data_IF_170781780748
#
_entry.id   IF_170781780748
#
_cell.length_a   1.000
_cell.length_b   1.000
_cell.length_c   1.000
_cell.angle_alpha   90.00
_cell.angle_beta   90.00
_cell.angle_gamma   90.00
#
_symmetry.space_group_name_H-M   'P 1'
#
loop_
_entity.id
_entity.type
_entity.pdbx_description
1 polymer ?
#
# COMPACT_ATOMS: atom_id res chain seq x y z
N UNK A 1 14.13 -5.37 19.67
CA UNK A 1 14.55 -5.35 18.33
C UNK A 1 13.56 -5.39 17.45
N UNK A 2 12.90 -6.39 17.49
CA UNK A 2 11.85 -6.58 16.04
C UNK A 2 10.78 -5.87 15.96
N UNK A 3 9.82 -5.42 17.60
CA UNK A 3 8.76 -4.61 17.88
C UNK A 3 9.39 -3.68 17.61
N UNK A 4 10.66 -2.78 17.80
CA UNK A 4 10.61 -1.15 17.33
C UNK A 4 11.25 -0.89 15.84
N UNK A 5 11.30 -1.94 15.05
CA UNK A 5 11.60 -1.84 13.86
C UNK A 5 10.02 -2.31 13.15
N UNK A 6 9.10 -2.81 13.73
CA UNK A 6 7.71 -2.90 13.24
C UNK A 6 7.21 -1.27 13.30
N UNK A 7 7.54 -0.71 14.84
CA UNK A 7 6.82 0.38 15.00
C UNK A 7 6.67 1.18 14.39
N UNK A 8 8.34 1.58 13.36
CA UNK A 8 9.11 2.58 12.75
C UNK A 8 8.31 2.58 11.33
N UNK A 9 7.72 0.85 10.92
CA UNK A 9 7.48 0.87 9.53
C UNK A 9 6.17 1.07 9.78
N UNK A 10 5.34 0.97 11.21
CA UNK A 10 4.49 1.67 11.23
C UNK A 10 4.20 2.95 10.80
N UNK A 11 4.85 3.46 11.39
CA UNK A 11 4.84 5.28 11.33
C UNK A 11 5.40 5.32 10.06
N UNK A 12 6.14 4.96 9.24
CA UNK A 12 6.20 5.41 7.52
C UNK A 12 5.18 4.80 6.95
N UNK A 13 5.20 3.81 6.99
CA UNK A 13 3.66 3.52 6.39
C UNK A 13 2.44 4.49 6.55
N UNK A 14 1.86 4.75 7.74
CA UNK A 14 0.58 5.65 8.37
C UNK A 14 1.24 7.03 7.31
N UNK A 15 2.33 7.37 7.03
CA UNK A 15 2.63 8.61 6.88
C UNK A 15 2.57 8.34 5.79
N UNK A 16 2.97 7.36 4.36
CA UNK A 16 2.67 7.49 3.25
C UNK A 16 0.93 7.30 2.90
N UNK A 17 0.21 6.60 3.39
CA UNK A 17 -1.48 7.21 2.98
C UNK A 17 -1.73 8.24 3.59
N UNK A 18 -1.64 8.73 4.61
CA UNK A 18 -2.04 10.47 4.91
C UNK A 18 -1.59 11.16 3.60
N UNK A 19 0.09 11.10 2.97
CA UNK A 19 0.55 11.61 1.80
C UNK A 19 -0.04 11.41 0.78
N UNK A 20 -0.72 10.48 0.48
CA UNK A 20 -1.60 9.54 -0.55
C UNK A 20 -2.89 10.37 -0.80
N UNK A 21 -3.38 10.24 -0.03
CA UNK A 21 -4.68 10.96 0.74
C UNK A 21 -4.79 11.89 0.20
N UNK A 22 -3.77 13.06 1.14
CA UNK A 22 -3.64 14.20 0.43
C UNK A 22 -3.66 14.96 -1.03
N UNK A 23 -3.04 13.99 -1.65
CA UNK A 23 -2.57 13.94 -3.17
C UNK A 23 -3.62 13.89 -3.97
N UNK A 24 -4.64 12.99 -3.27
CA UNK A 24 -6.23 12.43 -3.61
C UNK A 24 -7.17 13.61 -3.99
N UNK A 25 -6.84 14.24 -2.84
CA UNK A 25 -7.63 15.37 -2.30
C UNK A 25 -7.27 16.75 -2.95
N UNK A 26 -6.63 17.09 -3.86
CA UNK A 26 -6.17 17.88 -4.45
C UNK A 26 -6.79 18.03 -5.47
N UNK A 27 -6.98 18.98 -6.04
CA UNK A 27 -8.05 19.59 -7.81
C UNK A 27 -6.91 18.91 -9.16
N UNK A 28 -7.73 18.38 -9.76
CA UNK A 28 -7.20 17.36 -10.81
C UNK A 28 -6.32 18.33 -11.37
N UNK A 29 -4.88 18.14 -11.84
CA UNK A 29 -4.21 18.16 -13.13
C UNK A 29 -3.00 17.30 -13.09
N UNK A 30 -2.39 17.09 -14.40
CA UNK A 30 -1.32 16.27 -14.52
C UNK A 30 -0.40 16.01 -13.57
N UNK A 31 0.25 16.83 -13.19
CA UNK A 31 1.38 17.29 -11.71
C UNK A 31 0.42 16.70 -10.80
N UNK A 32 -0.64 16.74 -10.83
CA UNK A 32 -1.56 16.24 -9.04
C UNK A 32 -1.42 14.37 -9.38
N UNK A 33 -1.64 14.06 -10.79
CA UNK A 33 -2.04 12.88 -11.28
C UNK A 33 -0.81 12.38 -11.06
N UNK A 34 0.37 12.62 -11.47
CA UNK A 34 1.98 11.79 -11.12
C UNK A 34 2.25 12.06 -10.02
N UNK A 35 2.15 12.60 -9.31
CA UNK A 35 2.33 12.84 -7.92
C UNK A 35 1.76 11.76 -6.83
N UNK A 36 0.48 12.13 -7.30
CA UNK A 36 -0.26 10.83 -6.99
C UNK A 36 -0.39 9.08 -7.43
N UNK A 37 0.20 9.30 -8.23
CA UNK A 37 1.17 7.59 -8.99
C UNK A 37 2.00 7.34 -7.96
N UNK A 38 2.93 8.33 -7.62
CA UNK A 38 4.43 8.09 -7.40
C UNK A 38 3.53 8.17 -6.10
N UNK A 39 2.99 8.79 -5.14
CA UNK A 39 3.13 8.06 -4.08
C UNK A 39 1.84 6.73 -3.77
N UNK A 40 1.62 6.20 -4.35
CA UNK A 40 0.78 5.08 -4.79
C UNK A 40 1.89 4.07 -4.97
N UNK A 41 2.95 4.07 -5.70
CA UNK A 41 3.86 3.46 -5.70
C UNK A 41 4.87 2.92 -4.39
N UNK A 42 5.30 4.26 -3.73
CA UNK A 42 5.71 3.96 -2.05
C UNK A 42 4.83 3.76 -1.53
N UNK A 43 3.83 3.72 -1.27
CA UNK A 43 2.82 3.31 0.13
C UNK A 43 2.27 1.90 -0.52
N UNK A 44 2.06 1.37 -1.73
CA UNK A 44 2.28 -0.13 -1.87
C UNK A 44 3.96 -0.91 -1.56
N UNK A 45 4.53 0.27 -1.55
CA UNK A 45 6.16 -0.66 -1.13
C UNK A 45 6.49 -0.82 0.18
N UNK A 46 5.87 0.38 0.97
CA UNK A 46 5.93 0.17 2.37
C UNK A 46 4.62 -0.52 2.73
N UNK A 47 3.46 -0.95 2.42
CA UNK A 47 2.44 -2.04 2.57
C UNK A 47 2.76 -3.39 2.77
N UNK A 48 3.73 -3.69 1.72
CA UNK A 48 4.45 -5.01 1.69
C UNK A 48 5.46 -5.23 2.62
N UNK A 49 5.70 -4.28 2.76
CA UNK A 49 7.28 -4.30 3.81
C UNK A 49 6.58 -4.47 5.26
N UNK A 50 5.83 -4.05 5.34
CA UNK A 50 5.05 -4.04 7.25
C UNK A 50 4.53 -5.25 6.60
N UNK A 51 3.37 -5.54 6.00
CA UNK A 51 2.52 -6.99 6.44
C UNK A 51 4.11 -7.67 6.22
N UNK A 52 5.39 -8.10 5.44
CA UNK A 52 6.15 -9.11 5.85
C UNK A 52 6.82 -8.68 6.95
N UNK A 53 6.98 -7.66 7.76
CA UNK A 53 7.80 -7.74 8.96
C UNK A 53 6.73 -8.21 10.04
N UNK A 54 5.43 -7.93 9.64
CA UNK A 54 4.07 -8.54 11.14
C UNK A 54 4.27 -9.94 10.71
N UNK A 55 4.08 -10.55 9.46
CA UNK A 55 4.30 -12.33 9.29
C UNK A 55 5.64 -12.75 10.13
N UNK A 56 6.98 -11.79 9.72
CA UNK A 56 8.07 -12.72 10.30
C UNK A 56 8.03 -12.86 11.53
N UNK A 57 7.28 -11.70 12.60
CA UNK A 57 6.79 -11.73 14.01
C UNK A 57 5.92 -12.83 14.34
N UNK A 58 5.31 -13.51 13.45
CA UNK A 58 4.37 -14.38 13.51
C UNK A 58 4.72 -15.81 12.83
N UNK A 59 6.36 -16.12 12.79
CA UNK A 59 6.58 -16.99 12.11
C UNK A 59 6.71 -17.07 10.93
N UNK A 60 6.17 -16.44 9.84
CA UNK A 60 5.65 -16.92 8.54
C UNK A 60 7.04 -15.76 7.82
N UNK A 61 7.82 -16.57 6.73
CA UNK A 61 8.76 -15.90 6.11
C UNK A 61 8.19 -15.52 4.48
N UNK A 62 8.12 -14.58 4.10
CA UNK A 62 7.63 -14.11 3.17
C UNK A 62 8.70 -13.22 2.11
N UNK A 63 9.28 -13.80 1.21
CA UNK A 63 10.13 -13.30 0.57
C UNK A 63 9.95 -12.08 -0.75
N UNK A 64 8.73 -11.95 -1.24
CA UNK A 64 8.96 -11.38 -2.55
C UNK A 64 6.86 -10.93 -1.46
N UNK A 65 6.51 -9.49 -2.58
CA UNK A 65 5.94 -8.54 -2.77
C UNK A 65 4.40 -9.59 -2.50
N UNK A 66 4.35 -10.74 -3.84
CA UNK A 66 3.37 -11.41 -3.87
C UNK A 66 3.34 -12.77 -2.58
N UNK A 67 3.75 -13.05 -2.11
CA UNK A 67 4.24 -13.88 -1.21
C UNK A 67 4.00 -13.35 0.31
N UNK A 68 4.13 -11.71 0.22
CA UNK A 68 3.80 -11.06 1.75
C UNK A 68 2.26 -10.75 1.67
N UNK A 69 1.40 -10.72 0.46
CA UNK A 69 0.47 -10.46 0.15
C UNK A 69 -0.64 -12.01 0.31
N UNK A 70 -0.16 -12.97 0.14
CA UNK A 70 -0.56 -14.30 0.15
C UNK A 70 -0.53 -14.53 1.54
N UNK A 71 0.52 -14.50 2.02
CA UNK A 71 0.22 -15.04 3.53
C UNK A 71 -0.80 -13.84 4.15
N UNK A 72 -0.35 -12.79 3.95
CA UNK A 72 -1.00 -11.48 5.13
C UNK A 72 -2.71 -12.13 4.51
N UNK A 73 -2.87 -12.35 3.79
CA UNK A 73 -4.40 -12.86 3.34
C UNK A 73 -4.98 -14.51 4.39
N UNK A 74 -4.02 -15.15 3.98
CA UNK A 74 -3.99 -15.88 4.62
C UNK A 74 -4.62 -15.93 6.32
N UNK A 75 -3.68 -15.22 7.02
CA UNK A 75 -3.40 -15.40 8.67
C UNK A 75 -4.26 -13.82 8.59
N UNK A 76 -5.09 -13.48 8.03
CA UNK A 76 -6.16 -12.54 7.99
C UNK A 76 -5.58 -10.91 8.42
N UNK A 77 -4.56 -10.38 8.17
CA UNK A 77 -3.70 -9.41 8.70
C UNK A 77 -4.54 -8.26 7.49
N UNK A 78 -4.64 -8.67 5.90
CA UNK A 78 -5.46 -8.02 5.08
C UNK A 78 -6.71 -8.58 4.40
N UNK A 79 -7.45 -8.31 3.84
CA UNK A 79 -8.84 -8.79 3.76
C UNK A 79 -9.13 -8.66 2.25
N UNK A 80 -10.01 -8.98 1.47
CA UNK A 80 -10.06 -9.04 -0.21
C UNK A 80 -8.93 -9.65 -0.92
N UNK A 81 -8.13 -10.69 -1.29
CA UNK A 81 -7.32 -11.24 -1.84
C UNK A 81 -7.21 -10.35 -3.17
N UNK A 82 -8.44 -10.29 -4.13
CA UNK A 82 -8.55 -9.48 -5.23
C UNK A 82 -8.64 -7.93 -5.47
N UNK A 83 -8.79 -7.67 -4.02
CA UNK A 83 -8.31 -5.99 -4.42
C UNK A 83 -7.32 -5.35 -4.08
N UNK A 84 -6.35 -6.32 -3.39
CA UNK A 84 -4.91 -6.55 -3.35
C UNK A 84 -4.28 -7.17 -4.23
N UNK A 85 -4.60 -7.79 -5.33
CA UNK A 85 -4.02 -8.57 -6.55
C UNK A 85 -4.18 -7.52 -7.51
N UNK A 86 -5.16 -6.76 -7.75
CA UNK A 86 -5.46 -5.51 -8.20
C UNK A 86 -4.47 -4.54 -8.14
N UNK A 87 -4.13 -3.96 -6.64
CA UNK A 87 -3.24 -3.35 -6.45
C UNK A 87 -1.21 -3.60 -7.06
N UNK A 88 -1.50 -4.94 -6.74
CA UNK A 88 -0.58 -5.01 -7.54
C UNK A 88 -0.12 -5.27 -8.61
N UNK A 89 -1.20 -5.47 -9.44
CA UNK A 89 -1.45 -5.11 -10.87
C UNK A 89 -1.09 -3.93 -11.63
N UNK A 90 -1.60 -2.64 -10.90
CA UNK A 90 -1.82 -1.10 -11.42
C UNK A 90 -0.41 -0.98 -10.63
N UNK A 91 0.05 -1.19 -9.17
CA UNK A 91 1.19 -0.49 -9.82
C UNK A 91 2.50 -1.66 -10.42
N UNK A 92 2.42 -2.74 -11.01
CA UNK A 92 3.04 -3.05 -12.20
C UNK A 92 3.14 -2.48 -13.58
N UNK A 93 1.64 -1.56 -13.57
CA UNK A 93 1.24 -0.73 -15.01
C UNK A 93 2.17 1.19 -14.84
N UNK A 94 2.50 1.10 -13.52
CA UNK A 94 2.92 2.79 -13.19
C UNK A 94 3.79 3.07 -13.78
N UNK A 95 5.29 1.88 -14.45
CA UNK A 95 6.02 2.30 -15.36
C UNK A 95 5.70 2.79 -16.74
N UNK A 96 4.46 2.54 -17.22
CA UNK A 96 3.85 2.67 -18.63
C UNK A 96 2.99 3.76 -18.21
N UNK A 97 3.12 4.56 -17.46
CA UNK A 97 2.00 6.00 -17.00
C UNK A 97 2.50 7.33 -17.79
N UNK A 98 3.72 7.04 -18.70
CA UNK A 98 3.81 7.71 -19.81
C UNK A 98 3.08 7.85 -21.13
N UNK A 99 2.05 6.73 -20.96
CA UNK A 99 0.88 6.62 -21.54
C UNK A 99 -0.18 7.85 -21.01
N UNK A 100 -1.01 8.68 -21.48
CA UNK A 100 -1.92 9.64 -20.41
C UNK A 100 -2.88 8.48 -19.89
N UNK A 101 -3.44 7.78 -21.18
CA UNK A 101 -4.72 7.12 -20.85
C UNK A 101 -4.72 6.36 -19.74
N UNK A 102 -3.43 5.53 -19.78
CA UNK A 102 -3.14 4.44 -18.67
C UNK A 102 -2.73 5.11 -17.32
N UNK A 103 -2.17 6.75 -17.60
CA UNK A 103 -1.72 7.51 -15.90
C UNK A 103 -3.31 7.71 -16.02
N UNK A 104 -4.28 8.08 -16.59
CA UNK A 104 -5.58 8.46 -15.61
C UNK A 104 -6.12 7.23 -15.26
N UNK A 105 -6.41 5.81 -16.11
CA UNK A 105 -6.55 4.65 -15.45
C UNK A 105 -6.22 4.41 -14.11
N UNK A 106 -4.65 4.64 -13.75
CA UNK A 106 -4.34 4.56 -12.74
C UNK A 106 -4.40 5.32 -11.15
N UNK A 107 -4.45 6.39 -11.74
CA UNK A 107 -5.24 7.55 -11.10
C UNK A 107 -6.59 7.66 -10.51
N UNK A 108 -7.32 7.26 -11.50
CA UNK A 108 -9.03 6.85 -11.04
C UNK A 108 -8.86 5.64 -10.21
N UNK A 109 -8.06 4.10 -10.62
CA UNK A 109 -7.94 3.14 -9.82
C UNK A 109 -7.25 3.64 -8.66
N UNK A 110 -6.77 4.22 -7.95
CA UNK A 110 -5.71 4.68 -6.89
C UNK A 110 -6.35 5.52 -5.72
N UNK A 111 -7.67 6.34 -6.34
CA UNK A 111 -8.30 7.08 -5.57
C UNK A 111 -9.69 6.02 -4.68
N UNK A 112 -10.16 5.20 -6.03
CA UNK A 112 -11.17 4.16 -5.14
C UNK A 112 -11.23 3.63 -5.15
N UNK A 113 -10.40 2.73 -5.16
CA UNK A 113 -9.78 1.33 -4.82
C UNK A 113 -8.70 0.80 -4.11
N UNK A 114 -7.87 1.96 -4.69
CA UNK A 114 -6.25 1.79 -3.71
C UNK A 114 -6.15 2.07 -2.01
N UNK A 115 -6.43 3.53 -2.31
CA UNK A 115 -6.63 4.57 -1.04
C UNK A 115 -7.39 3.84 0.13
N UNK A 116 -8.76 3.15 -0.01
CA UNK A 116 -9.57 2.87 0.95
C UNK A 116 -9.08 1.58 1.59
N UNK A 117 -8.24 0.99 0.49
CA UNK A 117 -7.02 -0.56 0.90
C UNK A 117 -6.52 -0.03 2.20
N UNK A 118 -5.62 0.88 1.76
CA UNK A 118 -4.36 1.53 2.48
C UNK A 118 -4.82 1.99 3.55
N UNK A 119 -5.71 2.59 3.86
CA UNK A 119 -6.59 2.99 4.78
C UNK A 119 -6.96 2.16 6.02
N UNK A 120 -7.62 1.15 5.52
CA UNK A 120 -8.04 -0.28 6.48
C UNK A 120 -6.62 -0.66 6.84
N UNK A 121 -5.73 -1.07 5.98
CA UNK A 121 -4.34 -1.61 6.64
C UNK A 121 -3.72 -0.44 7.53
N UNK A 122 -4.18 0.98 7.28
CA UNK A 122 -3.14 1.23 8.70
C UNK A 122 -4.64 1.31 9.75
N UNK A 123 -5.49 1.26 9.54
CA UNK A 123 -6.28 1.11 10.82
C UNK A 123 -5.53 -0.08 11.36
N UNK A 124 -5.74 -1.26 10.86
CA UNK A 124 -5.21 -2.51 11.28
C UNK A 124 -3.35 -2.28 12.00
N UNK A 125 -2.97 -1.52 11.62
CA UNK A 125 -1.75 -1.91 12.03
C UNK A 125 -1.02 -0.82 13.12
N UNK A 126 -1.96 0.23 13.27
CA UNK A 126 -2.28 0.69 14.61
C UNK A 126 -2.71 0.24 15.45
N UNK A 127 -3.12 -1.06 15.92
CA UNK A 127 -3.41 -2.09 16.36
C UNK A 127 -2.13 -2.78 17.10
N UNK A 128 -1.35 -2.66 15.74
CA UNK A 128 0.13 -3.53 16.41
C UNK A 128 1.15 -2.53 17.08
N UNK A 129 1.04 -1.60 17.44
CA UNK A 129 1.48 -0.81 18.05
C UNK A 129 1.31 -1.17 19.48
N UNK A 130 2.37 -1.83 19.99
CA UNK A 130 2.38 -2.26 21.52
C UNK A 130 1.43 -3.12 22.04
N UNK A 131 1.72 -4.57 21.17
CA UNK A 131 1.24 -5.56 21.74
C UNK A 131 3.28 -6.30 21.80
#
# INVERSE_FOLDING_TARGET
MDSERLNERIVDFLKGVHQLERAVAQPFNEFTRDATIQRFEFCYELAWKLLKLKLEREGIDARTPRQALQEALQVALIDDGNAWSEIQRYRNLTSHTYNERLADEVYAFIGQQALPRFQRLAQEANAWKTR
#
